data_IF_246883613864
#
_entry.id   IF_246883613864
#
_cell.length_a   1.000
_cell.length_b   1.000
_cell.length_c   1.000
_cell.angle_alpha   90.00
_cell.angle_beta   90.00
_cell.angle_gamma   90.00
#
_symmetry.space_group_name_H-M   'P 1'
#
loop_
_entity.id
_entity.type
_entity.pdbx_description
1 polymer ?
#
# COMPACT_ATOMS: atom_id res chain seq x y z
N UNK A 1 -6.35 24.30 7.76
CA UNK A 1 -5.92 23.03 6.56
C UNK A 1 -4.69 22.41 7.05
N UNK A 2 -3.91 21.67 7.87
CA UNK A 2 -2.54 21.39 7.85
C UNK A 2 -2.19 20.64 6.92
N UNK A 3 -1.14 20.62 5.53
CA UNK A 3 -1.22 19.30 4.75
C UNK A 3 0.16 18.80 5.50
N UNK A 4 0.00 17.47 5.20
CA UNK A 4 0.70 16.02 5.07
C UNK A 4 1.38 15.33 4.45
N UNK A 5 2.77 15.59 4.57
CA UNK A 5 3.34 14.84 3.36
C UNK A 5 3.54 13.63 3.71
N UNK A 6 3.72 12.65 3.06
CA UNK A 6 4.48 11.19 3.29
C UNK A 6 6.07 11.22 3.54
N UNK A 7 5.74 9.83 5.11
CA UNK A 7 6.83 10.08 5.09
C UNK A 7 7.36 8.80 5.31
N UNK A 8 8.27 8.45 4.54
CA UNK A 8 8.90 7.26 3.79
C UNK A 8 9.84 6.63 5.36
N UNK A 9 9.88 7.34 6.44
CA UNK A 9 10.30 6.59 7.62
C UNK A 9 9.26 6.07 8.67
N UNK A 10 7.93 6.55 8.20
CA UNK A 10 7.04 5.90 8.77
C UNK A 10 5.47 6.12 8.36
N UNK A 11 5.82 5.29 7.37
CA UNK A 11 4.59 5.01 6.29
C UNK A 11 4.02 3.53 6.11
N UNK A 12 3.30 3.47 5.11
CA UNK A 12 2.76 1.56 4.64
C UNK A 12 3.75 1.07 4.26
N UNK A 13 4.95 2.19 3.61
CA UNK A 13 5.98 0.89 3.01
C UNK A 13 6.92 0.21 4.23
N UNK A 14 7.12 1.19 4.90
CA UNK A 14 7.79 0.51 6.33
C UNK A 14 6.98 -0.12 7.01
N UNK A 15 5.63 -0.30 7.54
CA UNK A 15 5.42 -1.29 7.36
C UNK A 15 5.36 -2.87 6.92
N UNK A 16 5.38 -2.70 5.90
CA UNK A 16 5.68 -3.77 4.86
C UNK A 16 7.20 -4.25 5.23
N UNK A 17 7.88 -3.18 5.44
CA UNK A 17 9.44 -3.48 5.80
C UNK A 17 9.69 -4.29 7.01
N UNK A 18 8.47 -3.71 8.07
CA UNK A 18 8.63 -4.54 8.99
C UNK A 18 7.88 -5.89 9.25
N UNK A 19 6.94 -6.20 8.70
CA UNK A 19 6.33 -7.57 7.84
C UNK A 19 7.96 -8.30 7.48
N UNK A 20 8.14 -7.50 6.37
CA UNK A 20 9.70 -8.68 5.77
C UNK A 20 10.72 -8.73 6.66
N UNK A 21 10.69 -8.30 7.63
CA UNK A 21 11.97 -8.24 8.55
C UNK A 21 12.08 -9.27 9.71
N UNK A 22 10.15 -9.35 10.09
CA UNK A 22 9.80 -10.20 10.64
C UNK A 22 10.39 -12.00 10.05
N UNK A 23 10.36 -12.18 8.76
CA UNK A 23 10.46 -13.36 7.98
C UNK A 23 12.25 -12.85 7.83
N UNK A 24 12.55 -12.94 8.11
CA UNK A 24 14.64 -12.10 7.66
C UNK A 24 14.68 -11.80 6.52
N UNK A 25 13.37 -11.35 5.56
CA UNK A 25 13.97 -11.23 4.46
C UNK A 25 14.28 -9.31 4.31
N UNK A 26 15.85 -8.93 3.59
CA UNK A 26 15.97 -7.65 3.50
C UNK A 26 15.22 -6.59 3.08
N UNK A 27 14.87 -5.27 3.30
CA UNK A 27 14.39 -4.34 2.68
C UNK A 27 15.09 -3.19 2.80
N UNK A 28 14.56 -2.45 1.32
CA UNK A 28 15.28 -1.57 1.11
C UNK A 28 14.94 -0.22 1.85
N UNK A 29 13.66 -0.16 2.79
CA UNK A 29 13.29 0.96 4.00
C UNK A 29 13.30 0.56 5.18
N UNK A 30 13.45 1.16 5.95
CA UNK A 30 13.91 0.89 7.53
C UNK A 30 12.35 0.38 8.12
N UNK A 31 12.05 -0.70 9.09
CA UNK A 31 10.93 -0.78 9.72
C UNK A 31 10.25 -0.19 10.55
N UNK A 32 9.16 0.38 10.90
CA UNK A 32 8.96 0.80 11.45
C UNK A 32 9.10 0.62 13.06
N UNK A 33 9.59 2.18 13.52
CA UNK A 33 10.42 2.12 15.15
C UNK A 33 9.54 1.81 16.60
N UNK A 34 8.20 1.61 16.06
CA UNK A 34 7.21 1.57 16.99
C UNK A 34 6.55 0.12 16.70
N UNK A 35 6.75 -0.73 16.27
CA UNK A 35 6.87 -1.92 16.52
C UNK A 35 7.69 -2.91 16.71
N UNK A 36 8.05 -3.96 17.48
CA UNK A 36 8.71 -4.82 18.44
C UNK A 36 9.08 -5.83 16.74
N UNK A 37 9.96 -6.37 16.24
CA UNK A 37 9.78 -7.20 15.11
C UNK A 37 10.08 -8.05 15.87
N UNK A 38 10.74 -8.16 17.09
CA UNK A 38 11.34 -9.42 17.34
C UNK A 38 10.07 -10.64 18.42
N UNK A 39 9.15 -9.45 19.03
CA UNK A 39 8.27 -9.72 19.48
C UNK A 39 7.10 -10.46 18.83
N UNK A 40 7.10 -9.89 17.49
CA UNK A 40 5.99 -10.14 16.59
C UNK A 40 6.91 -11.51 15.75
N UNK A 41 7.86 -11.61 15.69
CA UNK A 41 8.67 -13.20 15.03
C UNK A 41 8.17 -14.41 15.84
N UNK A 42 8.13 -14.15 17.22
CA UNK A 42 7.34 -15.16 17.86
C UNK A 42 6.29 -15.68 17.80
N UNK A 43 5.34 -14.83 16.98
CA UNK A 43 3.74 -15.41 16.46
C UNK A 43 3.21 -16.48 15.55
N UNK A 44 2.75 -17.33 15.54
CA UNK A 44 2.46 -18.58 14.45
C UNK A 44 1.70 -17.98 13.57
N UNK A 45 0.83 -17.26 13.09
CA UNK A 45 0.03 -16.60 12.09
C UNK A 45 0.42 -14.84 12.25
N UNK A 46 0.58 -13.95 11.47
CA UNK A 46 0.71 -12.67 10.78
C UNK A 46 -0.45 -12.31 9.98
N UNK A 47 -1.34 -11.13 10.28
CA UNK A 47 -2.63 -11.25 9.71
C UNK A 47 -2.26 -9.68 9.20
N UNK A 48 -2.94 -8.92 8.13
CA UNK A 48 -2.54 -7.47 7.63
C UNK A 48 -4.17 -7.63 7.35
N UNK A 49 -5.04 -6.44 8.01
CA UNK A 49 -5.75 -6.07 7.28
C UNK A 49 -6.00 -4.63 7.02
N UNK A 50 -6.26 -4.19 5.57
CA UNK A 50 -5.87 -2.92 4.91
C UNK A 50 -7.70 -2.69 4.96
N UNK A 51 -7.84 -1.52 5.20
CA UNK A 51 -9.24 -1.33 5.04
C UNK A 51 -9.70 0.47 4.36
N UNK A 52 -9.62 0.38 2.77
CA UNK A 52 -9.97 1.80 1.60
C UNK A 52 -10.85 2.55 2.84
N UNK A 53 -10.03 3.74 2.96
CA UNK A 53 -10.52 5.31 2.80
C UNK A 53 -10.66 4.87 4.76
N UNK A 54 -9.81 4.17 5.42
CA UNK A 54 -9.93 4.43 7.17
C UNK A 54 -8.88 4.83 7.34
N UNK A 55 -9.04 6.24 7.28
CA UNK A 55 -7.81 7.30 8.46
C UNK A 55 -8.20 7.29 9.76
N UNK A 56 -7.20 7.73 10.58
CA UNK A 56 -7.14 8.28 11.52
C UNK A 56 -7.99 9.04 12.25
N UNK A 57 -8.46 10.14 11.28
CA UNK A 57 -9.80 11.08 11.20
C UNK A 57 -11.36 10.28 12.00
N UNK A 58 -11.45 8.98 11.37
CA UNK A 58 -12.42 8.10 11.40
C UNK A 58 -12.38 7.41 12.42
N UNK A 59 -11.70 6.84 12.69
CA UNK A 59 -10.82 6.26 14.29
C UNK A 59 -11.36 7.38 15.43
N UNK A 60 -10.80 8.20 15.10
CA UNK A 60 -10.82 9.28 16.52
C UNK A 60 -12.70 9.64 16.61
N UNK A 61 -13.38 10.10 15.14
CA UNK A 61 -14.76 10.43 15.42
C UNK A 61 -15.52 9.27 15.89
N UNK A 62 -14.86 7.84 15.61
CA UNK A 62 -15.87 7.14 15.83
C UNK A 62 -15.36 5.83 16.84
N UNK A 63 -14.43 6.25 17.64
CA UNK A 63 -14.31 5.60 18.85
C UNK A 63 -14.74 4.76 19.69
N UNK A 64 -15.71 5.73 20.05
CA UNK A 64 -16.59 4.23 20.33
C UNK A 64 -17.38 3.66 20.49
N UNK A 65 -17.65 3.37 18.35
CA UNK A 65 -17.90 2.06 17.57
C UNK A 65 -16.52 1.50 17.63
N UNK A 66 -15.75 1.68 17.45
CA UNK A 66 -14.44 1.07 17.25
C UNK A 66 -13.55 0.67 18.61
N UNK A 67 -14.07 0.02 19.60
CA UNK A 67 -13.35 0.34 21.09
C UNK A 67 -12.49 -0.92 20.66
N UNK A 68 -12.07 -1.49 19.90
CA UNK A 68 -10.99 -2.59 20.00
C UNK A 68 -9.62 -1.96 19.04
N UNK A 69 -10.17 -1.57 18.34
CA UNK A 69 -8.89 -0.57 17.69
C UNK A 69 -8.43 0.88 18.33
N UNK A 70 -9.09 1.52 18.61
CA UNK A 70 -9.02 2.48 19.58
C UNK A 70 -8.15 2.30 21.34
N UNK A 71 -8.56 0.63 21.31
CA UNK A 71 -7.39 0.66 22.39
C UNK A 71 -6.73 -0.49 22.00
N UNK A 72 -6.13 -0.48 21.04
CA UNK A 72 -5.17 -1.09 20.39
C UNK A 72 -4.44 -0.07 19.47
N UNK A 73 -4.59 1.29 19.56
CA UNK A 73 -3.88 1.85 18.39
C UNK A 73 -2.84 2.25 19.04
N UNK A 74 -1.34 2.07 18.05
CA UNK A 74 -0.22 2.34 18.61
C UNK A 74 0.48 3.91 18.25
N UNK A 75 0.16 3.79 16.95
CA UNK A 75 0.78 5.25 16.16
C UNK A 75 0.31 5.73 15.06
N UNK A 76 0.22 6.72 14.47
CA UNK A 76 -0.15 7.24 12.90
C UNK A 76 0.88 6.71 12.03
N UNK A 77 0.75 6.24 10.70
CA UNK A 77 1.50 6.36 9.83
C UNK A 77 1.25 6.83 8.68
N UNK A 78 1.95 7.45 7.84
CA UNK A 78 1.56 7.67 6.15
C UNK A 78 1.30 6.83 5.42
N UNK A 79 -0.33 7.18 4.70
CA UNK A 79 0.12 6.81 3.10
C UNK A 79 1.54 6.69 2.49
N UNK A 80 1.77 6.38 1.18
CA UNK A 80 2.44 6.99 -0.38
C UNK A 80 1.76 8.24 -0.53
N UNK A 81 2.53 8.71 -1.33
CA UNK A 81 2.51 9.66 -2.60
C UNK A 81 1.82 9.70 -3.84
N UNK A 82 0.82 9.73 -4.83
CA UNK A 82 -0.46 9.92 -3.92
C UNK A 82 -1.29 8.95 -3.75
N UNK A 83 -1.85 9.58 -2.63
CA UNK A 83 -2.71 8.02 -1.62
C UNK A 83 -3.68 8.17 -2.34
N UNK A 84 -3.47 7.31 -3.81
CA UNK A 84 -4.77 6.48 -4.39
C UNK A 84 -4.57 5.05 -4.07
N UNK A 85 -5.88 5.00 -4.33
CA UNK A 85 -5.56 2.89 -3.97
C UNK A 85 -4.60 1.84 -4.44
N UNK A 86 -4.81 2.09 -6.11
CA UNK A 86 -3.80 1.73 -6.72
C UNK A 86 -2.52 2.22 -6.17
N UNK A 87 -2.02 3.11 -6.11
CA UNK A 87 -0.72 3.18 -5.03
C UNK A 87 -0.33 2.70 -3.60
N UNK A 88 -1.09 2.97 -2.85
CA UNK A 88 -1.36 2.42 -1.99
C UNK A 88 -0.98 0.84 -2.12
N UNK A 89 -1.49 -0.13 -2.81
CA UNK A 89 -1.85 -1.69 -2.66
C UNK A 89 -0.72 -2.06 -2.99
N UNK A 90 -0.32 -1.43 -4.35
CA UNK A 90 1.30 -1.86 -5.04
C UNK A 90 1.96 -1.63 -3.89
N UNK A 91 2.19 -0.47 -3.42
CA UNK A 91 3.17 -0.39 -2.07
C UNK A 91 3.07 -1.66 -0.99
N UNK A 92 1.78 -1.70 -0.92
CA UNK A 92 1.81 -2.74 0.31
C UNK A 92 2.17 -4.60 -0.07
N UNK A 93 2.17 -4.60 -1.41
CA UNK A 93 2.31 -5.87 -1.91
C UNK A 93 3.92 -5.88 -2.38
N UNK A 94 4.22 -5.16 -2.48
CA UNK A 94 5.56 -4.80 -3.30
C UNK A 94 6.61 -4.31 -2.12
N UNK A 95 6.33 -3.64 -0.82
CA UNK A 95 7.35 -3.04 -0.15
C UNK A 95 8.41 -2.03 -0.70
N UNK A 96 7.76 -1.58 -2.03
CA UNK A 96 8.24 -0.25 -2.44
C UNK A 96 7.53 1.12 -2.66
N UNK A 97 7.62 2.23 -2.79
CA UNK A 97 7.62 3.47 -3.12
C UNK A 97 6.75 3.36 -4.15
N UNK A 98 5.82 4.38 -4.34
CA UNK A 98 5.48 4.74 -6.43
C UNK A 98 6.57 5.50 -7.17
N UNK A 99 7.68 5.84 -6.72
CA UNK A 99 8.61 6.19 -7.54
C UNK A 99 9.17 5.17 -7.49
N UNK A 100 9.21 3.77 -6.92
CA UNK A 100 10.19 2.48 -7.44
C UNK A 100 8.85 2.20 -8.47
N UNK A 101 7.87 1.85 -8.12
CA UNK A 101 6.76 0.53 -8.65
C UNK A 101 6.09 1.28 -9.71
N UNK A 102 6.11 2.83 -9.86
CA UNK A 102 5.23 3.23 -11.02
C UNK A 102 3.59 3.45 -10.81
N UNK A 103 3.06 2.55 -10.32
CA UNK A 103 1.75 2.56 -9.85
C UNK A 103 0.89 3.72 -9.40
N UNK A 104 0.92 4.69 -9.96
CA UNK A 104 0.51 6.40 -9.41
C UNK A 104 -1.00 6.58 -9.56
N UNK A 105 -1.95 6.03 -10.69
CA UNK A 105 -3.29 6.31 -10.42
C UNK A 105 -3.91 5.54 -10.84
N UNK A 106 -5.11 5.38 -10.81
CA UNK A 106 -6.62 4.02 -11.10
C UNK A 106 -6.20 3.72 -12.57
N UNK A 107 -6.02 4.95 -13.59
CA UNK A 107 -5.47 4.71 -14.82
C UNK A 107 -4.26 5.07 -15.03
N UNK A 108 -3.90 4.72 -15.95
CA UNK A 108 -2.70 5.12 -16.38
C UNK A 108 -2.51 4.94 -18.17
N UNK A 109 -1.79 5.47 -18.86
CA UNK A 109 -1.69 5.06 -20.12
C UNK A 109 -0.28 4.25 -20.34
N UNK A 110 -0.24 3.10 -21.11
CA UNK A 110 0.77 2.34 -21.34
C UNK A 110 0.81 2.69 -22.91
N UNK A 111 2.38 3.37 -23.13
CA UNK A 111 2.58 3.45 -24.76
C UNK A 111 2.82 2.15 -25.58
N UNK A 112 3.58 0.62 -24.48
CA UNK A 112 3.50 -0.19 -25.42
C UNK A 112 2.19 -0.86 -26.22
N UNK A 113 0.47 -0.16 -25.18
CA UNK A 113 -0.51 -0.77 -25.99
C UNK A 113 -0.96 0.05 -26.71
N UNK A 114 -0.58 1.49 -26.48
CA UNK A 114 -1.18 2.66 -27.23
C UNK A 114 -2.46 3.32 -26.47
N UNK A 115 -2.68 2.25 -25.14
CA UNK A 115 -4.07 2.24 -24.17
C UNK A 115 -4.07 2.92 -22.89
N UNK A 116 -5.09 3.74 -22.77
CA UNK A 116 -5.22 3.77 -21.22
C UNK A 116 -5.98 2.49 -20.56
N UNK A 117 -5.44 2.37 -19.67
CA UNK A 117 -6.06 1.16 -18.67
C UNK A 117 -5.52 1.24 -17.42
N UNK A 118 -7.12 0.79 -16.65
CA UNK A 118 -7.50 0.63 -15.01
C UNK A 118 -6.86 -0.15 -14.51
N UNK A 119 -5.37 0.12 -13.71
CA UNK A 119 -4.31 -0.57 -13.37
C UNK A 119 -4.97 -1.87 -12.40
N UNK A 120 -5.76 -1.47 -11.61
CA UNK A 120 -7.03 -2.17 -10.70
C UNK A 120 -8.23 -2.33 -10.98
N UNK A 121 -8.85 -2.99 -12.08
CA UNK A 121 -8.27 -4.82 -11.89
C UNK A 121 -7.47 -5.51 -13.20
N UNK A 122 -6.90 -4.22 -14.15
CA UNK A 122 -6.32 -4.11 -15.44
C UNK A 122 -7.62 -4.11 -16.75
N UNK A 123 -8.42 -3.28 -16.84
CA UNK A 123 -9.64 -2.76 -17.72
C UNK A 123 -8.92 -1.70 -18.62
N UNK A 124 -9.53 -1.94 -19.94
CA UNK A 124 -9.44 -0.85 -21.24
C UNK A 124 -10.57 -0.04 -20.20
N UNK A 125 -10.08 1.23 -20.07
CA UNK A 125 -10.43 2.18 -19.58
C UNK A 125 -11.71 2.99 -20.65
N UNK A 126 -11.41 2.63 -21.98
CA UNK A 126 -12.45 3.15 -22.77
C UNK A 126 -13.74 2.01 -22.93
N UNK A 127 -13.07 0.87 -22.81
CA UNK A 127 -14.38 0.29 -23.33
C UNK A 127 -15.14 -0.92 -22.13
N UNK A 128 -14.18 -0.52 -21.01
CA UNK A 128 -14.83 -0.98 -19.35
C UNK A 128 -14.48 -2.74 -19.71
N UNK A 129 -13.91 -3.08 -20.38
CA UNK A 129 -13.32 -4.80 -21.17
C UNK A 129 -12.19 -4.98 -20.26
N UNK A 130 -12.06 -6.29 -19.50
CA UNK A 130 -11.06 -6.97 -18.94
C UNK A 130 -10.12 -7.28 -20.40
N UNK A 131 -8.33 -7.05 -19.73
CA UNK A 131 -7.70 -7.24 -21.16
C UNK A 131 -7.56 -8.22 -21.00
N UNK A 132 -6.68 -8.86 -22.19
CA UNK A 132 -6.46 -10.36 -22.03
C UNK A 132 -4.31 -9.79 -21.72
N UNK A 133 -4.35 -10.64 -19.97
CA UNK A 133 -3.45 -10.32 -19.08
C UNK A 133 -2.21 -10.94 -20.19
N UNK A 134 -2.25 -11.99 -20.64
CA UNK A 134 -0.91 -12.31 -21.60
C UNK A 134 -0.53 -11.67 -22.71
N UNK A 135 -1.36 -10.39 -23.35
CA UNK A 135 -0.88 -9.52 -24.08
C UNK A 135 -1.01 -7.83 -23.00
N UNK A 136 -1.12 -7.52 -22.36
CA UNK A 136 -1.47 -6.08 -21.42
C UNK A 136 -0.76 -6.83 -20.32
N UNK A 137 -0.15 -7.04 -20.08
CA UNK A 137 0.71 -7.62 -18.56
C UNK A 137 0.80 -5.97 -18.07
N UNK A 138 0.40 -5.23 -17.62
CA UNK A 138 0.49 -4.21 -16.87
C UNK A 138 1.88 -3.75 -15.83
N UNK A 139 1.68 -5.67 -15.10
CA UNK A 139 2.68 -5.53 -14.22
C UNK A 139 4.31 -5.75 -14.51
N UNK A 140 4.40 -6.18 -15.97
CA UNK A 140 5.72 -5.74 -16.42
C UNK A 140 6.48 -5.06 -16.86
N UNK A 141 5.30 -3.44 -16.54
CA UNK A 141 5.71 -1.97 -16.93
C UNK A 141 5.90 -1.45 -15.82
N UNK A 142 5.31 -1.71 -14.19
CA UNK A 142 5.21 -1.30 -12.62
C UNK A 142 6.21 -2.10 -11.92
N UNK A 143 7.10 -1.94 -11.48
CA UNK A 143 8.17 -2.54 -10.63
C UNK A 143 7.57 -2.98 -9.55
N UNK A 144 6.71 -3.65 -9.47
CA UNK A 144 5.71 -3.99 -8.03
C UNK A 144 6.25 -5.65 -7.71
N UNK A 145 7.19 -6.06 -8.57
CA UNK A 145 7.35 -7.41 -8.75
C UNK A 145 8.73 -7.91 -7.71
#
# INVERSE_FOLDING_TARGET
>A
MNIVYPDYKNSIVNLVSSILEIYDIKTDHPPLKQLDTKVLKKKKNLVLFVLDGFGINLLNKFASSTKFMSKNYISPITSVFPSTTSAAITSLISGKTPWEHGAVGWTLYFKEFAKNIDYLPNWDSITSKTQDSTKYNVIDYVGAD
#
